data_IF_230607523100
#
_entry.id   IF_230607523100
#
_cell.length_a   1.000
_cell.length_b   1.000
_cell.length_c   1.000
_cell.angle_alpha   90.00
_cell.angle_beta   90.00
_cell.angle_gamma   90.00
#
_symmetry.space_group_name_H-M   'P 1'
#
loop_
_entity.id
_entity.type
_entity.pdbx_description
1 polymer ?
#
# COMPACT_ATOMS: atom_id res chain seq x y z
N UNK A 1 -8.53 -36.39 3.84
CA UNK A 1 -8.89 -35.38 3.64
C UNK A 1 -7.83 -34.60 2.11
N UNK A 2 -6.63 -35.27 2.45
CA UNK A 2 -5.84 -34.67 1.76
C UNK A 2 -5.98 -34.40 -0.40
N UNK A 3 -6.04 -35.95 -0.88
CA UNK A 3 -6.33 -35.92 -2.00
C UNK A 3 -7.52 -34.84 -2.74
N UNK A 4 -8.62 -34.51 -2.58
CA UNK A 4 -8.79 -33.74 -2.71
C UNK A 4 -8.38 -32.10 -3.20
N UNK A 5 -7.99 -32.07 -2.19
CA UNK A 5 -7.36 -30.32 -2.25
C UNK A 5 -6.27 -30.89 -3.05
N UNK A 6 -5.50 -31.42 -3.08
CA UNK A 6 -4.31 -32.06 -4.16
C UNK A 6 -4.85 -32.10 -5.66
N UNK A 7 -5.62 -32.61 -6.09
CA UNK A 7 -6.60 -32.61 -7.31
C UNK A 7 -6.87 -31.43 -7.57
N UNK A 8 -7.57 -30.71 -6.54
CA UNK A 8 -8.33 -29.55 -6.98
C UNK A 8 -7.04 -27.95 -7.20
N UNK A 9 -5.72 -28.13 -6.39
CA UNK A 9 -4.31 -27.72 -7.08
C UNK A 9 -4.37 -28.47 -8.72
N UNK A 10 -4.11 -29.44 -8.50
CA UNK A 10 -3.30 -29.92 -10.27
C UNK A 10 -3.83 -29.37 -11.03
N UNK A 11 -5.51 -29.37 -11.02
CA UNK A 11 -6.54 -28.76 -11.87
C UNK A 11 -6.54 -27.05 -12.04
N UNK A 12 -6.34 -26.46 -10.86
CA UNK A 12 -5.98 -24.94 -11.30
C UNK A 12 -4.86 -24.35 -11.70
N UNK A 13 -3.85 -25.65 -11.78
CA UNK A 13 -2.37 -25.20 -12.65
C UNK A 13 -2.63 -25.62 -14.06
N UNK A 14 -3.02 -26.85 -14.20
CA UNK A 14 -3.67 -27.43 -15.31
C UNK A 14 -4.89 -25.90 -16.59
N UNK A 15 -5.31 -25.57 -15.84
CA UNK A 15 -6.06 -24.40 -16.75
C UNK A 15 -5.50 -23.13 -17.12
N UNK A 16 -4.61 -22.51 -15.68
CA UNK A 16 -3.77 -21.87 -15.87
C UNK A 16 -2.91 -21.60 -17.27
N UNK A 17 -2.44 -22.91 -16.62
CA UNK A 17 -1.14 -23.07 -18.27
C UNK A 17 -1.79 -22.92 -19.60
N UNK A 18 -3.09 -23.50 -19.40
CA UNK A 18 -4.01 -23.40 -21.03
C UNK A 18 -4.38 -22.21 -21.20
N UNK A 19 -4.70 -21.43 -19.96
CA UNK A 19 -4.80 -19.77 -20.62
C UNK A 19 -3.65 -19.32 -21.10
N UNK A 20 -2.84 -19.21 -20.46
CA UNK A 20 -1.30 -18.83 -20.71
C UNK A 20 -1.00 -18.91 -21.92
N UNK A 21 -0.96 -20.73 -22.63
CA UNK A 21 -0.87 -20.99 -23.89
C UNK A 21 -1.62 -20.18 -24.96
N UNK A 22 -2.65 -20.15 -25.06
CA UNK A 22 -3.73 -19.09 -25.63
C UNK A 22 -3.17 -17.89 -25.94
N UNK A 23 -2.86 -17.32 -24.96
CA UNK A 23 -2.76 -16.18 -24.62
C UNK A 23 -1.42 -16.15 -25.31
N UNK A 24 -0.41 -17.10 -25.16
CA UNK A 24 0.69 -16.78 -26.31
C UNK A 24 0.92 -16.96 -27.49
N UNK A 25 -0.42 -17.58 -27.73
CA UNK A 25 -0.70 -18.04 -29.32
C UNK A 25 -1.25 -16.71 -29.81
N UNK A 26 -2.07 -16.17 -28.80
CA UNK A 26 -2.59 -14.81 -29.55
C UNK A 26 -1.87 -13.66 -30.04
N UNK A 27 -0.73 -13.72 -28.98
CA UNK A 27 0.29 -12.59 -29.32
C UNK A 27 1.83 -12.81 -30.08
N UNK A 28 1.61 -14.02 -30.48
CA UNK A 28 2.38 -14.94 -31.72
C UNK A 28 2.34 -13.78 -33.03
N UNK A 29 3.46 -12.73 -33.22
CA UNK A 29 3.24 -12.73 -34.16
C UNK A 29 3.63 -10.42 -34.25
N UNK A 30 3.23 -10.03 -33.59
CA UNK A 30 2.84 -8.52 -33.17
C UNK A 30 3.99 -8.22 -31.92
N UNK A 31 4.84 -6.97 -32.55
CA UNK A 31 5.61 -6.19 -31.45
C UNK A 31 4.59 -5.56 -30.53
N UNK A 32 4.48 -6.42 -29.22
CA UNK A 32 3.74 -5.99 -28.20
C UNK A 32 4.75 -4.59 -27.58
N UNK A 33 3.72 -3.57 -28.04
CA UNK A 33 4.52 -2.25 -27.39
C UNK A 33 4.08 -2.56 -25.64
N UNK A 34 4.83 -2.48 -24.77
CA UNK A 34 4.55 -2.59 -23.20
C UNK A 34 4.71 -1.08 -22.93
N UNK A 35 3.93 0.16 -22.08
CA UNK A 35 4.29 1.14 -21.73
C UNK A 35 4.15 1.02 -20.59
N UNK A 36 4.61 2.61 -19.94
CA UNK A 36 4.32 2.34 -18.45
C UNK A 36 3.01 1.73 -17.76
N UNK A 37 1.84 2.00 -18.32
CA UNK A 37 0.19 1.37 -17.78
C UNK A 37 0.27 0.30 -18.06
N UNK A 38 0.81 -0.27 -18.95
CA UNK A 38 0.95 -1.95 -18.78
C UNK A 38 1.71 -2.39 -17.57
N UNK A 39 2.94 -1.67 -17.29
CA UNK A 39 3.48 -1.79 -16.13
C UNK A 39 2.78 -2.16 -14.94
N UNK A 40 2.17 -0.68 -14.47
CA UNK A 40 1.47 -0.23 -13.40
C UNK A 40 0.29 -0.76 -13.20
N UNK A 41 -0.32 -1.58 -14.68
CA UNK A 41 -1.32 -2.43 -14.36
C UNK A 41 -1.31 -3.65 -13.54
N UNK A 42 -0.04 -4.43 -14.43
CA UNK A 42 0.69 -5.98 -13.98
C UNK A 42 1.22 -5.89 -12.33
N UNK A 43 2.02 -4.63 -11.87
CA UNK A 43 2.30 -4.45 -10.44
C UNK A 43 1.50 -4.06 -9.49
N UNK A 44 0.50 -3.66 -10.07
CA UNK A 44 -0.83 -3.44 -9.19
C UNK A 44 -1.90 -4.46 -8.91
N UNK A 45 -2.17 -5.71 -9.50
CA UNK A 45 -2.54 -6.95 -9.86
C UNK A 45 -1.78 -7.92 -8.74
N UNK A 46 -0.38 -7.85 -8.76
CA UNK A 46 0.53 -8.63 -7.90
C UNK A 46 0.37 -8.10 -6.51
N UNK A 47 0.18 -6.72 -6.69
CA UNK A 47 0.63 -5.49 -5.02
C UNK A 47 -0.67 -5.56 -4.37
N UNK A 48 -1.57 -5.53 -5.15
CA UNK A 48 -2.84 -5.05 -4.64
C UNK A 48 -2.82 -3.56 -4.46
N UNK A 49 -1.86 -2.69 -5.26
CA UNK A 49 -1.73 -1.68 -4.93
C UNK A 49 -2.38 -0.61 -6.37
N UNK A 50 -3.65 -0.23 -5.90
CA UNK A 50 -3.76 0.46 -8.02
C UNK A 50 -3.16 1.85 -8.12
N UNK A 51 -3.33 2.00 -9.38
CA UNK A 51 -2.45 2.93 -10.25
C UNK A 51 -2.59 4.02 -9.87
N UNK A 52 -3.56 4.91 -9.31
CA UNK A 52 -3.84 6.11 -9.01
C UNK A 52 -4.24 6.28 -7.80
N UNK A 53 -3.61 5.81 -6.73
CA UNK A 53 -4.01 6.29 -5.19
C UNK A 53 -3.33 6.98 -4.42
N UNK A 54 -2.67 7.75 -5.35
CA UNK A 54 -1.61 9.58 -5.17
C UNK A 54 -1.37 10.10 -5.95
N UNK A 55 -2.16 11.68 -5.76
CA UNK A 55 -1.52 12.42 -6.82
C UNK A 55 -0.29 12.78 -6.73
N UNK A 56 0.39 13.73 -7.63
CA UNK A 56 1.71 13.70 -7.27
C UNK A 56 1.89 15.20 -5.84
N UNK A 57 0.89 15.59 -5.98
CA UNK A 57 0.86 16.39 -5.12
C UNK A 57 0.71 16.14 -3.40
N UNK A 58 -0.01 15.15 -3.07
CA UNK A 58 -0.59 14.37 -2.18
C UNK A 58 1.04 13.26 -1.59
N UNK A 59 1.60 12.91 -2.92
CA UNK A 59 2.89 12.02 -2.43
C UNK A 59 3.81 13.05 -2.11
N UNK A 60 4.15 14.41 -2.40
CA UNK A 60 4.88 15.77 -1.82
C UNK A 60 4.49 15.31 -0.45
N UNK A 61 3.61 16.08 -0.32
CA UNK A 61 2.60 16.43 1.07
C UNK A 61 3.55 15.16 1.84
N UNK A 62 2.78 13.78 1.56
CA UNK A 62 3.06 12.99 2.39
C UNK A 62 4.93 12.56 2.74
N UNK A 63 5.26 13.13 1.80
CA UNK A 63 6.91 12.88 1.90
C UNK A 63 7.32 13.45 3.21
N UNK A 64 7.09 14.68 3.00
CA UNK A 64 7.13 15.91 4.00
C UNK A 64 6.54 15.94 5.51
N UNK A 65 5.47 14.90 5.44
CA UNK A 65 4.88 14.71 6.82
C UNK A 65 5.43 14.40 7.85
N UNK A 66 7.06 13.96 8.19
CA UNK A 66 7.01 13.56 9.42
C UNK A 66 7.69 15.32 9.75
N UNK A 67 8.27 15.87 8.50
CA UNK A 67 8.99 17.17 9.07
C UNK A 67 7.75 18.10 9.83
N UNK A 68 7.15 18.00 8.92
CA UNK A 68 5.94 18.93 9.41
C UNK A 68 5.19 18.81 10.92
N UNK A 69 5.00 17.32 11.40
CA UNK A 69 4.84 16.39 12.72
C UNK A 69 5.85 17.26 13.55
N UNK A 70 6.95 17.20 13.12
CA UNK A 70 8.24 17.31 14.24
C UNK A 70 8.22 19.04 14.41
N UNK A 71 8.10 20.15 13.28
CA UNK A 71 7.40 21.27 13.84
C UNK A 71 6.69 21.40 14.48
N UNK A 72 5.74 20.84 15.15
CA UNK A 72 4.63 21.02 15.58
C UNK A 72 4.91 20.09 17.28
N UNK A 73 5.38 19.27 17.72
CA UNK A 73 5.70 18.06 18.00
C UNK A 73 7.21 17.64 18.26
N UNK A 74 8.03 18.36 19.42
CA UNK A 74 9.34 18.72 20.03
C UNK A 74 9.64 17.28 20.81
N UNK A 75 10.61 16.81 20.61
CA UNK A 75 11.39 15.87 21.36
C UNK A 75 10.48 14.20 21.54
N UNK A 76 9.71 14.29 19.96
CA UNK A 76 9.23 12.78 20.17
C UNK A 76 9.19 12.11 19.45
N UNK A 77 10.64 12.32 18.12
CA UNK A 77 10.60 11.92 16.98
C UNK A 77 10.25 10.15 16.82
N UNK A 78 10.42 9.72 17.17
CA UNK A 78 10.12 8.02 17.30
C UNK A 78 8.50 8.16 17.16
N UNK A 79 8.02 8.79 18.28
CA UNK A 79 6.25 8.94 18.17
C UNK A 79 5.64 8.88 16.80
N UNK A 80 6.43 10.01 16.57
CA UNK A 80 6.10 11.14 15.16
C UNK A 80 6.37 10.16 13.93
N UNK A 81 7.81 9.79 14.01
CA UNK A 81 8.06 8.77 13.01
C UNK A 81 6.69 7.86 12.77
N UNK A 82 6.19 6.86 14.17
CA UNK A 82 5.31 6.09 13.59
C UNK A 82 4.09 6.14 13.20
N UNK A 83 3.81 7.29 13.66
CA UNK A 83 2.53 7.91 13.22
C UNK A 83 2.62 8.40 11.57
N UNK A 84 3.76 9.19 11.03
CA UNK A 84 4.26 9.60 9.81
C UNK A 84 3.64 7.96 8.79
N UNK A 85 4.70 7.74 9.60
CA UNK A 85 4.94 6.07 8.55
C UNK A 85 3.75 5.00 8.55
N UNK A 86 2.98 5.38 9.87
CA UNK A 86 1.73 4.39 9.21
C UNK A 86 0.64 5.26 8.58
N UNK A 87 0.18 6.60 8.62
CA UNK A 87 -0.29 7.79 7.34
C UNK A 87 -0.02 7.16 6.15
N UNK A 88 1.20 6.98 5.84
CA UNK A 88 1.96 7.12 4.33
C UNK A 88 1.64 5.93 4.07
N UNK A 89 1.70 4.40 4.69
CA UNK A 89 0.77 3.24 4.86
C UNK A 89 -0.32 3.15 3.91
N UNK A 90 -0.80 3.72 5.15
CA UNK A 90 -2.64 4.14 5.07
C UNK A 90 -3.21 4.51 3.68
N UNK A 91 -2.41 5.67 3.08
CA UNK A 91 -2.49 6.75 2.20
C UNK A 91 -2.12 5.41 0.36
N UNK A 92 -1.08 4.93 0.61
CA UNK A 92 -0.36 4.06 -0.57
C UNK A 92 -1.52 2.85 -0.28
N UNK A 93 -2.05 2.47 0.65
CA UNK A 93 -3.46 1.22 0.37
C UNK A 93 -2.78 -0.17 0.83
N UNK A 94 -1.28 0.19 1.10
CA UNK A 94 -0.44 -0.74 1.70
C UNK A 94 -1.58 -1.67 3.03
N UNK A 95 -2.53 -0.89 3.56
CA UNK A 95 -3.40 -1.70 4.90
C UNK A 95 -4.37 -2.33 3.91
N UNK A 96 -5.03 -3.51 4.83
CA UNK A 96 -6.63 -3.87 4.63
C UNK A 96 -7.76 -2.60 5.13
N UNK A 97 -8.06 -2.94 3.97
CA UNK A 97 -9.61 -2.10 3.80
C UNK A 97 -10.56 -1.86 5.04
N UNK A 98 -10.53 -3.29 5.92
CA UNK A 98 -11.80 -3.24 6.62
C UNK A 98 -11.23 -3.11 8.07
N UNK A 99 -10.09 -2.52 7.87
CA UNK A 99 -9.31 -1.67 9.32
C UNK A 99 -9.28 -0.18 9.49
N UNK A 100 -8.68 -0.06 10.99
CA UNK A 100 -9.04 1.46 10.80
C UNK A 100 -7.03 2.15 10.16
N UNK A 101 -7.07 2.80 9.61
CA UNK A 101 -5.38 2.91 8.93
C UNK A 101 -4.93 3.37 9.77
N UNK A 102 -4.77 3.77 11.01
CA UNK A 102 -4.03 3.08 11.92
C UNK A 102 -4.41 3.53 13.59
N UNK A 103 -4.01 2.33 14.38
CA UNK A 103 -4.90 2.44 15.94
C UNK A 103 -3.64 2.72 16.90
N UNK A 104 -3.38 3.34 17.49
CA UNK A 104 -2.58 3.98 18.25
C UNK A 104 -2.77 4.39 20.05
N UNK A 105 -1.78 3.87 20.82
CA UNK A 105 -2.00 4.18 21.91
C UNK A 105 -1.15 4.79 22.90
N UNK A 106 -1.39 6.31 22.60
CA UNK A 106 -0.28 7.41 23.67
C UNK A 106 0.06 7.39 25.34
N UNK A 107 0.87 6.45 25.54
CA UNK A 107 0.89 6.62 26.71
C UNK A 107 1.96 7.85 27.33
N UNK A 108 2.17 7.94 28.71
CA UNK A 108 3.19 8.73 29.25
C UNK A 108 2.35 9.72 30.30
N UNK A 109 3.33 11.10 31.12
CA UNK A 109 2.39 11.94 31.31
C UNK A 109 1.70 12.95 30.75
N UNK A 110 0.99 13.94 31.47
CA UNK A 110 0.36 15.30 30.43
C UNK A 110 1.25 16.38 29.93
N UNK A 111 0.74 16.95 29.29
CA UNK A 111 1.45 18.12 28.66
C UNK A 111 2.68 17.57 27.49
N UNK A 112 3.05 16.52 27.26
CA UNK A 112 4.24 15.90 26.72
C UNK A 112 3.94 16.00 24.90
N UNK A 113 2.80 16.58 24.32
CA UNK A 113 2.57 16.27 23.00
C UNK A 113 1.87 15.34 22.91
N UNK A 114 1.05 14.53 23.42
CA UNK A 114 0.55 13.01 23.19
C UNK A 114 -0.88 13.91 21.81
N UNK A 115 -1.61 14.71 22.70
CA UNK A 115 -3.28 15.57 21.87
C UNK A 115 -2.24 16.41 20.50
N UNK A 116 -1.22 16.92 20.74
CA UNK A 116 -0.73 17.83 19.75
C UNK A 116 -0.01 17.21 18.57
N UNK A 117 0.65 15.62 18.37
CA UNK A 117 0.61 14.96 17.58
C UNK A 117 -0.75 14.53 16.73
N UNK A 118 -1.87 13.78 17.96
CA UNK A 118 -3.16 13.73 17.10
C UNK A 118 -3.83 15.18 16.30
N UNK A 119 -3.38 16.23 16.92
CA UNK A 119 -4.15 17.27 15.82
C UNK A 119 -3.15 17.48 14.56
N UNK A 120 -2.00 17.46 15.03
CA UNK A 120 -0.89 17.69 14.05
C UNK A 120 -0.92 16.81 13.21
N UNK A 121 -1.39 15.51 13.16
CA UNK A 121 -1.63 14.31 12.28
C UNK A 121 -3.04 14.78 11.45
N UNK A 122 -3.73 15.10 12.26
CA UNK A 122 -4.86 15.54 11.01
C UNK A 122 -5.19 16.84 10.35
N UNK A 123 -4.42 17.42 10.59
CA UNK A 123 -4.51 18.64 9.60
C UNK A 123 -3.24 18.29 8.59
N UNK A 124 -2.18 17.77 8.88
CA UNK A 124 -1.24 17.46 7.86
C UNK A 124 -1.71 16.70 6.63
#
# INVERSE_FOLDING_TARGET
>A
LDEAAAAARATRISDRNALFRSVKERFRGDRVIVDEENIAKAVSVITGIPVRRLSENESERLGRLEDRLCERVIGQDNAVSLVANAVRRGRAGLRDPKRPICSFLFLGQTGVGKTELCRAAAEA
#
